data_IF_751566128771
#
_entry.id   IF_751566128771
#
_cell.length_a   1.000
_cell.length_b   1.000
_cell.length_c   1.000
_cell.angle_alpha   90.00
_cell.angle_beta   90.00
_cell.angle_gamma   90.00
#
_symmetry.space_group_name_H-M   'P 1'
#
loop_
_entity.id
_entity.type
_entity.pdbx_description
1 polymer ?
#
# COMPACT_ATOMS: atom_id res chain seq x y z
N UNK A 1 -5.47 14.75 14.14
CA UNK A 1 -4.07 14.34 13.05
C UNK A 1 -4.64 14.17 11.73
N UNK A 2 -3.45 14.69 11.00
CA UNK A 2 -3.76 15.53 9.54
C UNK A 2 -4.64 14.29 8.65
N UNK A 3 -4.76 14.61 7.59
CA UNK A 3 -5.14 13.36 6.67
C UNK A 3 -3.98 12.90 5.72
N UNK A 4 -2.98 13.73 5.47
CA UNK A 4 -1.29 13.88 4.99
C UNK A 4 -0.63 13.24 5.79
N UNK A 5 -0.50 12.47 7.11
CA UNK A 5 -0.27 11.71 8.11
C UNK A 5 -0.36 9.86 7.62
N UNK A 6 -1.91 10.06 7.23
CA UNK A 6 -2.47 8.88 7.14
C UNK A 6 -1.84 8.61 6.02
N UNK A 7 -1.95 9.16 5.16
CA UNK A 7 -1.57 9.20 3.76
C UNK A 7 0.05 8.60 3.22
N UNK A 8 1.19 9.50 4.17
CA UNK A 8 1.79 9.17 4.64
C UNK A 8 2.48 7.72 5.16
N UNK A 9 1.70 6.86 6.22
CA UNK A 9 1.49 5.66 6.69
C UNK A 9 1.00 5.06 5.92
N UNK A 10 0.37 5.13 4.87
CA UNK A 10 -0.36 4.32 3.75
C UNK A 10 0.91 4.01 2.98
N UNK A 11 1.46 5.18 2.48
CA UNK A 11 2.46 4.75 1.07
C UNK A 11 3.27 4.25 1.72
N UNK A 12 4.09 4.09 2.76
CA UNK A 12 5.21 3.64 3.75
C UNK A 12 4.74 1.79 3.42
N UNK A 13 3.38 1.58 4.07
CA UNK A 13 3.41 0.79 4.45
C UNK A 13 2.95 -0.33 2.93
N UNK A 14 2.66 0.23 1.90
CA UNK A 14 2.63 -0.30 0.56
C UNK A 14 4.26 0.01 -0.49
N UNK A 15 5.10 0.77 -0.09
CA UNK A 15 6.67 0.36 -0.63
C UNK A 15 7.00 -0.77 0.39
N UNK A 16 6.66 -0.71 1.34
CA UNK A 16 7.28 -1.76 2.40
C UNK A 16 7.11 -3.20 2.00
N UNK A 17 5.85 -3.32 1.35
CA UNK A 17 4.80 -4.45 1.14
C UNK A 17 5.13 -4.70 0.14
N UNK A 18 5.62 -3.61 -1.14
CA UNK A 18 6.04 -4.26 -2.28
C UNK A 18 7.43 -4.71 -2.20
N UNK A 19 8.23 -3.99 -1.35
CA UNK A 19 10.07 -4.73 -0.83
C UNK A 19 9.96 -5.98 -0.38
N UNK A 20 8.93 -6.27 0.59
CA UNK A 20 8.54 -7.60 1.38
C UNK A 20 8.04 -8.74 -0.35
N UNK A 21 7.12 -8.30 -0.72
CA UNK A 21 7.22 -9.49 -1.78
C UNK A 21 8.22 -9.59 -2.73
N UNK A 22 8.65 -9.15 -3.32
CA UNK A 22 10.31 -9.07 -3.95
C UNK A 22 11.19 -9.36 -3.36
N UNK A 23 11.31 -9.73 -2.43
CA UNK A 23 12.03 -10.15 -1.32
C UNK A 23 11.83 -12.01 -0.96
N UNK A 24 10.38 -12.23 -0.52
CA UNK A 24 9.84 -13.54 -0.73
C UNK A 24 10.10 -13.74 -1.96
N UNK A 25 9.07 -13.49 -3.25
CA UNK A 25 9.39 -13.91 -4.47
C UNK A 25 10.76 -14.45 -5.32
N UNK A 26 12.02 -13.74 -4.93
CA UNK A 26 13.73 -13.83 -4.99
C UNK A 26 14.13 -15.36 -4.07
N UNK A 27 13.35 -15.72 -2.86
CA UNK A 27 13.47 -17.10 -2.38
C UNK A 27 13.08 -18.10 -2.98
N UNK A 28 14.00 -19.38 -2.68
CA UNK A 28 13.98 -20.68 -3.38
C UNK A 28 12.74 -21.15 -2.51
N UNK A 29 11.37 -21.56 -2.82
CA UNK A 29 10.73 -21.92 -2.00
C UNK A 29 9.94 -20.71 -1.38
N UNK A 30 9.55 -19.69 -1.96
CA UNK A 30 8.15 -19.10 -2.07
C UNK A 30 7.12 -19.55 -1.53
N UNK A 31 6.39 -19.02 -0.46
CA UNK A 31 5.37 -19.61 -0.61
C UNK A 31 4.10 -18.66 -1.16
N UNK A 32 4.05 -19.24 -2.78
CA UNK A 32 2.84 -18.70 -3.68
C UNK A 32 1.55 -17.99 -3.20
N UNK A 33 0.94 -18.81 -1.71
CA UNK A 33 -0.13 -18.44 -1.28
C UNK A 33 0.07 -17.05 -0.57
N UNK A 34 0.85 -17.14 0.25
CA UNK A 34 1.40 -15.71 0.91
C UNK A 34 1.92 -14.44 0.19
N UNK A 35 2.53 -15.21 -0.91
CA UNK A 35 3.24 -13.95 -2.00
C UNK A 35 1.05 -13.79 -2.62
N UNK A 36 0.72 -14.33 -2.90
CA UNK A 36 -0.60 -13.84 -3.32
C UNK A 36 -1.60 -12.68 -2.11
N UNK A 37 -1.39 -13.44 -1.08
CA UNK A 37 -2.11 -12.57 -0.29
C UNK A 37 -1.14 -11.47 -0.18
N UNK A 38 -0.34 -10.92 0.06
CA UNK A 38 0.28 -9.70 0.02
C UNK A 38 0.11 -8.79 -1.58
N UNK A 39 0.52 -9.31 -2.61
CA UNK A 39 0.04 -8.77 -3.47
C UNK A 39 -1.49 -8.10 -3.53
N UNK A 40 -2.63 -9.35 -2.76
CA UNK A 40 -3.62 -8.50 -2.93
C UNK A 40 -3.68 -7.21 -1.74
N UNK A 41 -3.53 -7.56 -0.45
CA UNK A 41 -3.12 -6.33 -0.16
C UNK A 41 -2.56 -4.89 0.03
N UNK A 42 -1.62 -5.44 -1.29
CA UNK A 42 -0.89 -4.24 -1.81
C UNK A 42 -2.05 -3.31 -2.70
N UNK A 43 -3.04 -3.99 -3.50
CA UNK A 43 -3.59 -3.50 -4.54
C UNK A 43 -4.99 -2.58 -3.08
N UNK A 44 -4.83 -3.41 -2.12
CA UNK A 44 -6.34 -2.67 -1.49
C UNK A 44 -5.37 -1.22 -0.74
N UNK A 45 -4.30 -1.81 -0.60
CA UNK A 45 -3.58 -0.26 -0.15
C UNK A 45 -3.47 0.73 -0.66
N UNK A 46 -3.49 0.74 -2.34
CA UNK A 46 -2.64 1.53 -3.20
C UNK A 46 -4.70 1.87 -3.44
N UNK A 47 -5.72 1.68 -3.40
CA UNK A 47 -7.32 1.71 -3.56
C UNK A 47 -7.27 3.12 -2.34
N UNK A 48 -6.83 2.64 -1.23
CA UNK A 48 -6.81 3.33 -0.13
C UNK A 48 -6.22 4.53 -0.36
N UNK A 49 -4.80 4.72 -0.70
CA UNK A 49 -4.28 5.47 -0.82
C UNK A 49 -4.95 6.76 -1.96
N UNK A 50 -5.47 6.23 -3.17
CA UNK A 50 -6.22 6.79 -4.38
C UNK A 50 -7.35 7.79 -3.36
N UNK A 51 -8.27 6.80 -2.92
CA UNK A 51 -9.21 7.66 -2.35
C UNK A 51 -9.04 8.78 -1.72
N UNK A 52 -8.31 8.29 -0.48
CA UNK A 52 -7.31 9.34 0.45
C UNK A 52 -7.05 10.62 0.21
N UNK A 53 -6.44 10.75 -1.51
CA UNK A 53 -5.70 11.43 -2.29
C UNK A 53 -6.36 12.48 -2.86
N UNK A 54 -7.51 11.32 -3.44
CA UNK A 54 -9.00 12.29 -3.64
C UNK A 54 -9.48 12.85 -3.27
N UNK A 55 -10.23 12.74 -2.03
CA UNK A 55 -10.46 12.94 -0.61
C UNK A 55 -9.63 14.67 -0.29
N UNK A 56 -8.53 14.39 0.41
CA UNK A 56 -7.35 15.46 0.27
C UNK A 56 -7.53 16.40 -1.06
N UNK A 57 -7.49 15.66 -1.96
CA UNK A 57 -7.50 17.44 -3.14
C UNK A 57 -8.78 17.88 -3.43
N UNK A 58 -10.05 17.37 -2.58
CA UNK A 58 -11.68 18.10 -2.56
C UNK A 58 -11.49 18.59 -1.51
N UNK A 59 -11.05 18.17 -0.36
CA UNK A 59 -11.02 19.16 0.92
C UNK A 59 -10.22 20.47 0.38
N UNK A 60 -8.93 20.79 -0.23
CA UNK A 60 -8.32 21.61 -0.46
C UNK A 60 -8.30 22.52 -1.39
N UNK A 61 -9.66 22.48 -2.45
CA UNK A 61 -10.40 22.99 -3.37
C UNK A 61 -11.41 23.78 -2.69
N UNK A 62 -12.04 23.81 -1.54
CA UNK A 62 -12.98 24.86 -1.22
C UNK A 62 -12.36 25.73 -0.22
#
# INVERSE_FOLDING_TARGET
MSLSAHLAELTEKHKSLARKIEEETSRLGSDDLEIRRMKQEKLRLKEQIARLSDDSHMAARH
#
